data_IF_962428065711
#
_entry.id   IF_962428065711
#
_cell.length_a   1.000
_cell.length_b   1.000
_cell.length_c   1.000
_cell.angle_alpha   90.00
_cell.angle_beta   90.00
_cell.angle_gamma   90.00
#
_symmetry.space_group_name_H-M   'P 1'
#
loop_
_entity.id
_entity.type
_entity.pdbx_description
1 polymer ?
#
# COMPACT_ATOMS: atom_id res chain seq x y z
N UNK A 1 -3.01 -6.52 -7.50
CA UNK A 1 -4.10 -6.58 -6.20
C UNK A 1 -5.22 -5.73 -6.67
N UNK A 2 -6.03 -6.44 -6.35
CA UNK A 2 -8.06 -5.52 -6.96
C UNK A 2 -8.01 -5.09 -5.87
N UNK A 3 -7.64 -5.17 -4.47
CA UNK A 3 -8.36 -5.12 -3.43
C UNK A 3 -7.91 -3.67 -3.20
N UNK A 4 -6.95 -3.38 -3.61
CA UNK A 4 -6.30 -1.73 -3.40
C UNK A 4 -7.02 -0.42 -4.29
N UNK A 5 -7.57 -1.08 -5.97
CA UNK A 5 -8.01 0.15 -6.50
C UNK A 5 -9.35 1.02 -5.72
N UNK A 6 -9.98 0.75 -4.94
CA UNK A 6 -11.06 1.79 -3.97
C UNK A 6 -9.83 2.93 -3.30
N UNK A 7 -8.83 2.22 -3.06
CA UNK A 7 -7.91 3.49 -2.00
C UNK A 7 -6.94 3.98 -2.68
N UNK A 8 -6.55 3.57 -4.47
CA UNK A 8 -5.72 4.73 -4.97
C UNK A 8 -5.84 6.13 -5.54
N UNK A 9 -4.90 6.97 -4.92
CA UNK A 9 -5.54 8.19 -5.30
C UNK A 9 -5.87 9.25 -4.01
N UNK A 10 -6.36 8.20 -3.26
CA UNK A 10 -6.55 8.62 -1.86
C UNK A 10 -5.94 8.63 -0.85
N UNK A 11 -4.59 8.50 -0.73
CA UNK A 11 -3.36 8.87 0.09
C UNK A 11 -3.54 10.54 0.01
N UNK A 12 -2.97 11.25 1.07
CA UNK A 12 -2.96 12.34 1.46
C UNK A 12 -1.90 13.15 0.70
N UNK A 13 -0.76 12.50 0.17
CA UNK A 13 0.56 12.75 -0.59
C UNK A 13 0.53 12.13 -2.07
N UNK A 14 0.84 13.05 -2.85
CA UNK A 14 0.61 12.87 -4.82
C UNK A 14 1.82 11.83 -4.43
N UNK A 15 3.18 11.76 -3.89
CA UNK A 15 4.14 10.94 -4.45
C UNK A 15 4.53 9.64 -3.55
N UNK A 16 2.79 9.09 -2.42
CA UNK A 16 3.27 8.40 -1.43
C UNK A 16 4.08 7.25 -2.26
N UNK A 17 5.02 6.28 -1.25
CA UNK A 17 5.08 5.47 -1.38
C UNK A 17 5.00 4.00 -0.51
N UNK A 18 3.28 4.46 0.16
CA UNK A 18 3.02 3.26 0.90
C UNK A 18 3.84 2.63 1.78
N UNK A 19 4.78 2.97 2.18
CA UNK A 19 5.82 2.86 3.14
C UNK A 19 5.05 2.41 4.97
N UNK A 20 5.48 3.90 5.16
CA UNK A 20 5.29 4.29 6.91
C UNK A 20 5.14 6.07 6.80
N UNK A 21 4.02 6.20 5.79
CA UNK A 21 3.79 7.44 4.83
C UNK A 21 2.41 8.10 5.75
N UNK A 22 2.10 9.30 6.97
CA UNK A 22 1.06 8.95 7.52
C UNK A 22 -0.20 9.92 6.23
N UNK A 23 -1.34 9.44 6.58
CA UNK A 23 -2.32 9.36 5.81
C UNK A 23 -2.20 7.94 4.53
N UNK A 24 -1.38 7.54 4.32
CA UNK A 24 -1.50 6.41 3.50
C UNK A 24 -2.96 5.66 3.14
N UNK A 25 -3.31 5.72 2.33
CA UNK A 25 -5.08 4.82 2.41
C UNK A 25 -5.08 3.62 2.19
N UNK A 26 -3.94 2.85 1.93
CA UNK A 26 -3.25 2.08 1.84
C UNK A 26 -2.81 1.01 3.15
N UNK A 27 -1.97 1.95 3.84
CA UNK A 27 -2.01 1.47 4.77
C UNK A 27 -3.28 1.61 6.01
N UNK A 28 -3.95 2.65 6.01
CA UNK A 28 -5.34 2.90 6.81
C UNK A 28 -6.23 1.22 6.35
N UNK A 29 -6.22 1.08 5.38
CA UNK A 29 -6.96 -0.38 4.45
C UNK A 29 -6.43 -1.38 5.05
N UNK A 30 -5.29 -1.44 5.53
CA UNK A 30 -4.27 -2.38 6.25
C UNK A 30 -4.95 -2.74 7.64
N UNK A 31 -4.88 -1.51 8.43
CA UNK A 31 -5.18 -1.55 9.41
C UNK A 31 -6.39 -1.73 9.63
N UNK A 32 -7.14 -0.98 9.09
CA UNK A 32 -9.32 -1.11 9.21
C UNK A 32 -9.46 -2.86 8.19
N UNK A 33 -8.47 -3.52 8.41
CA UNK A 33 -8.64 -4.90 8.03
C UNK A 33 -9.30 -5.06 6.73
N UNK A 34 -9.06 -4.51 5.81
CA UNK A 34 -9.95 -3.99 4.24
C UNK A 34 -8.82 -4.50 3.69
N UNK A 35 -7.64 -4.50 3.78
CA UNK A 35 -6.36 -5.17 2.68
C UNK A 35 -5.79 -6.36 3.71
N UNK A 36 -5.84 -7.14 3.39
CA UNK A 36 -5.29 -8.53 4.37
C UNK A 36 -3.65 -8.14 4.52
N UNK A 37 -2.98 -7.86 5.69
CA UNK A 37 -1.62 -7.43 5.81
C UNK A 37 -0.70 -8.79 5.25
N UNK A 38 -0.94 -10.34 5.25
CA UNK A 38 -0.19 -10.85 3.73
C UNK A 38 -0.10 -10.38 2.34
N UNK A 39 -1.61 -10.06 2.27
CA UNK A 39 -1.54 -9.53 0.72
C UNK A 39 -0.66 -7.89 0.47
N UNK A 40 -0.45 -7.09 1.35
CA UNK A 40 0.05 -5.72 1.51
C UNK A 40 1.83 -6.54 1.46
N UNK A 41 2.16 -7.22 2.67
CA UNK A 41 3.50 -7.64 2.71
C UNK A 41 3.87 -8.53 1.10
N UNK A 42 3.22 -8.96 0.35
CA UNK A 42 3.41 -9.61 -0.80
C UNK A 42 3.19 -8.17 -1.92
N UNK A 43 3.06 -7.38 -1.83
CA UNK A 43 3.04 -6.45 -2.53
C UNK A 43 4.32 -5.62 -2.63
N UNK A 44 4.81 -5.40 -1.05
CA UNK A 44 5.96 -5.00 -0.77
C UNK A 44 6.98 -5.79 -1.10
N UNK A 45 6.86 -7.10 -1.23
CA UNK A 45 8.06 -7.37 -1.75
C UNK A 45 8.59 -8.07 -3.61
N UNK A 46 7.04 -7.60 -3.70
CA UNK A 46 6.90 -7.62 -5.68
C UNK A 46 8.02 -6.28 -5.62
N UNK A 47 7.29 -4.69 -4.92
CA UNK A 47 8.12 -3.51 -5.19
C UNK A 47 9.57 -3.68 -5.24
N UNK A 48 9.81 -4.21 -3.83
CA UNK A 48 11.14 -4.40 -3.74
C UNK A 48 12.36 -5.50 -4.72
N UNK A 49 11.53 -6.51 -5.53
CA UNK A 49 12.28 -6.96 -6.41
C UNK A 49 12.05 -6.28 -8.10
N UNK A 50 11.60 -5.16 -8.18
CA UNK A 50 11.08 -4.51 -9.08
C UNK A 50 12.61 -3.37 -9.21
N UNK A 51 12.87 -3.10 -8.26
CA UNK A 51 13.92 -1.87 -7.95
C UNK A 51 14.94 -2.48 -6.90
N UNK A 52 15.50 -3.36 -7.63
CA UNK A 52 17.28 -4.00 -6.90
C UNK A 52 17.61 -2.84 -6.36
N UNK A 53 17.62 -2.16 -5.65
CA UNK A 53 18.99 -1.17 -5.58
C UNK A 53 20.31 -1.50 -5.53
#
# INVERSE_FOLDING_TARGET
FIEFHPYLGLCRFRDCRHRNEPGCALLDAVEAGKIHPERFASYRRILDSLNPQ
#
